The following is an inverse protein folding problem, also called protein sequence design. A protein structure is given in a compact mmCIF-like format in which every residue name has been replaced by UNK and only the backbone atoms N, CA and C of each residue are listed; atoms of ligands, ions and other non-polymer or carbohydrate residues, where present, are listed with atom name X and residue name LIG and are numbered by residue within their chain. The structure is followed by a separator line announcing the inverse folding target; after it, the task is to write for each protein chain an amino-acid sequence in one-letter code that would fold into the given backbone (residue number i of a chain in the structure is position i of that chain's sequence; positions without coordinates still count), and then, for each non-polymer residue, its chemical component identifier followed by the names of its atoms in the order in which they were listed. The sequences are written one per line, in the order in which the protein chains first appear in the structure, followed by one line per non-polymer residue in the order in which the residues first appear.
data_IF_545795727616
#
_entry.id   IF_545795727616
#
_cell.length_a   1.000
_cell.length_b   1.000
_cell.length_c   1.000
_cell.angle_alpha   90.00
_cell.angle_beta   90.00
_cell.angle_gamma   90.00
#
_symmetry.space_group_name_H-M   'P 1'
#
loop_
_entity.id
_entity.type
_entity.pdbx_description
1 polymer ?
#
# COMPACT_ATOMS: atom_id res chain seq x y z
N UNK A 1 -12.88 -0.27 4.19
CA UNK A 1 -11.40 -0.85 5.00
C UNK A 1 -10.37 -1.30 4.11
N UNK A 2 -9.17 -0.92 4.28
CA UNK A 2 -8.51 -1.84 4.02
C UNK A 2 -7.53 -2.98 4.12
N UNK A 3 -7.34 -4.24 4.11
CA UNK A 3 -6.51 -5.33 4.32
C UNK A 3 -5.28 -5.66 4.11
N UNK A 4 -4.16 -4.71 4.82
CA UNK A 4 -3.33 -5.41 4.93
C UNK A 4 -2.66 -7.23 4.85
N UNK A 5 -2.31 -7.83 3.81
CA UNK A 5 -2.35 -8.70 3.23
C UNK A 5 -0.41 -9.24 3.51
N UNK A 6 0.04 -10.09 4.56
CA UNK A 6 1.60 -10.52 3.77
C UNK A 6 1.55 -11.55 3.41
N UNK A 7 1.97 -11.67 2.06
CA UNK A 7 1.90 -13.23 1.34
C UNK A 7 3.64 -13.82 1.70
N UNK A 8 3.56 -14.71 2.50
CA UNK A 8 4.31 -15.53 2.85
C UNK A 8 5.48 -16.62 1.34
N UNK A 9 4.43 -16.22 0.11
CA UNK A 9 4.78 -16.89 -1.32
C UNK A 9 4.74 -15.71 -1.65
N UNK A 10 5.28 -15.96 -3.10
CA UNK A 10 5.71 -15.15 -4.18
C UNK A 10 4.11 -15.92 -4.95
N UNK A 11 3.37 -14.53 -5.24
CA UNK A 11 2.27 -14.88 -6.25
C UNK A 11 3.18 -14.99 -7.56
N UNK A 12 3.32 -16.40 -7.74
CA UNK A 12 3.53 -16.53 -9.06
C UNK A 12 2.42 -16.84 -9.69
N UNK A 13 2.50 -15.96 -10.67
CA UNK A 13 1.58 -15.20 -12.07
C UNK A 13 0.97 -16.38 -12.13
N UNK A 14 -0.26 -17.04 -11.95
CA UNK A 14 -1.43 -17.45 -13.17
C UNK A 14 -3.00 -17.60 -12.47
N UNK A 15 -3.47 -16.93 -11.08
CA UNK A 15 -4.62 -17.48 -11.09
C UNK A 15 -4.84 -16.26 -9.96
N UNK A 16 -6.15 -16.10 -10.17
CA UNK A 16 -6.96 -15.07 -9.41
C UNK A 16 -7.16 -15.13 -8.23
N UNK A 17 -5.79 -15.53 -7.40
CA UNK A 17 -5.94 -15.32 -5.60
C UNK A 17 -7.12 -15.09 -4.95
N UNK A 18 -7.34 -13.46 -5.60
CA UNK A 18 -8.24 -12.73 -4.72
C UNK A 18 -8.69 -11.93 -6.13
N UNK A 19 -10.29 -12.76 -6.19
CA UNK A 19 -11.34 -12.34 -7.46
C UNK A 19 -11.54 -10.91 -7.01
N UNK A 20 -11.81 -10.66 -6.01
CA UNK A 20 -12.67 -9.53 -5.58
C UNK A 20 -14.66 -9.87 -5.50
N UNK A 21 -15.27 -9.04 -5.11
CA UNK A 21 -16.19 -9.11 -5.83
C UNK A 21 -16.19 -7.91 -6.88
N UNK A 22 -16.59 -8.08 -8.14
CA UNK A 22 -16.47 -7.12 -9.58
C UNK A 22 -17.74 -5.83 -9.53
N UNK A 23 -18.26 -5.89 -8.86
CA UNK A 23 -19.60 -5.02 -8.41
C UNK A 23 -19.12 -3.64 -7.48
N UNK A 24 -17.50 -4.35 -6.46
CA UNK A 24 -17.03 -3.65 -5.45
C UNK A 24 -15.53 -2.99 -5.64
N UNK A 25 -15.01 -4.17 -6.62
CA UNK A 25 -13.81 -4.44 -6.85
C UNK A 25 -13.41 -4.12 -8.06
N UNK A 26 -12.89 -2.70 -8.54
CA UNK A 26 -12.81 -2.43 -9.90
C UNK A 26 -10.84 -3.02 -10.35
N UNK A 27 -10.16 -2.99 -9.26
CA UNK A 27 -9.29 -3.58 -9.99
C UNK A 27 -7.98 -3.96 -8.09
N UNK A 28 -7.79 -5.22 -8.30
CA UNK A 28 -6.49 -5.78 -8.00
C UNK A 28 -5.17 -5.42 -7.76
N UNK A 29 -4.08 -5.21 -7.29
CA UNK A 29 -2.97 -5.09 -7.84
C UNK A 29 -1.83 -5.14 -6.31
N UNK A 30 -0.56 -5.30 -6.93
CA UNK A 30 0.36 -5.82 -5.70
C UNK A 30 1.37 -5.32 -5.98
N UNK A 31 2.48 -4.70 -4.90
CA UNK A 31 3.16 -3.71 -4.97
C UNK A 31 4.25 -4.35 -3.91
N UNK A 32 5.88 -4.47 -4.02
CA UNK A 32 6.51 -4.98 -2.78
C UNK A 32 6.66 -3.39 -1.79
N UNK A 33 7.06 -4.17 -0.58
CA UNK A 33 7.02 -3.52 0.15
C UNK A 33 8.46 -2.34 -0.09
N UNK A 34 9.53 -2.96 -0.39
CA UNK A 34 10.82 -2.04 -1.06
C UNK A 34 10.01 -1.29 -1.94
N UNK A 35 9.62 -1.08 -2.85
CA UNK A 35 8.49 -0.01 -3.69
C UNK A 35 8.18 0.67 -2.77
N UNK A 36 7.02 0.45 -2.04
CA UNK A 36 6.61 1.28 -0.95
C UNK A 36 7.52 1.75 0.07
N UNK A 37 8.68 1.98 0.47
CA UNK A 37 9.65 2.26 1.23
C UNK A 37 10.17 3.97 0.29
N UNK A 38 10.66 3.17 -1.08
CA UNK A 38 11.43 4.16 -2.25
C UNK A 38 10.71 4.82 -2.82
N UNK A 39 9.37 4.76 -2.72
CA UNK A 39 8.56 6.05 -3.30
C UNK A 39 7.48 6.78 -2.35
N UNK A 40 7.67 6.57 -1.22
CA UNK A 40 7.17 7.59 -0.08
C UNK A 40 7.31 8.83 -0.38
N UNK A 41 6.66 9.45 -0.67
CA UNK A 41 6.05 11.14 -0.54
C UNK A 41 5.42 11.63 0.33
N UNK A 42 5.48 13.23 0.60
CA UNK A 42 4.42 13.69 1.60
C UNK A 42 3.57 14.48 0.31
N UNK A 43 2.44 14.79 0.48
CA UNK A 43 1.05 15.63 -0.09
C UNK A 43 0.43 17.02 1.05
N UNK A 44 0.33 18.07 0.45
CA UNK A 44 -0.73 18.71 1.89
C UNK A 44 -2.05 18.22 1.97
N UNK A 45 -2.66 17.94 3.22
CA UNK A 45 -4.43 17.81 2.87
C UNK A 45 -4.91 18.85 3.89
N UNK A 46 -6.13 19.98 2.93
CA UNK A 46 -7.08 20.08 3.67
C UNK A 46 -7.69 19.66 4.62
N UNK A 47 -8.03 18.43 4.50
CA UNK A 47 -8.98 17.09 5.41
C UNK A 47 -7.90 17.22 6.69
N UNK A 48 -6.45 16.92 6.58
CA UNK A 48 -6.10 16.59 7.87
C UNK A 48 -5.03 17.78 8.19
N UNK A 49 -5.54 18.99 7.57
CA UNK A 49 -4.79 20.19 8.12
C UNK A 49 -3.18 20.25 8.22
N UNK A 50 -2.43 18.85 7.50
CA UNK A 50 -0.99 18.72 7.73
C UNK A 50 -1.24 17.73 6.57
N UNK A 51 0.84 17.70 6.65
CA UNK A 51 1.40 17.07 5.00
C UNK A 51 0.84 15.11 5.75
N UNK A 52 0.59 14.68 4.54
CA UNK A 52 0.69 13.26 4.92
C UNK A 52 1.09 12.50 3.70
N UNK A 53 2.08 11.13 4.14
CA UNK A 53 2.12 10.39 3.14
C UNK A 53 0.95 9.66 1.67
N UNK A 54 2.13 10.04 0.83
CA UNK A 54 1.45 9.57 -0.28
C UNK A 54 2.38 8.25 -1.29
N UNK A 55 2.12 7.74 -1.43
CA UNK A 55 3.19 6.69 -2.36
C UNK A 55 2.33 6.43 -3.77
N UNK A 56 3.15 7.41 -4.90
CA UNK A 56 2.82 7.46 -6.30
C UNK A 56 3.75 6.30 -6.68
N UNK A 57 2.65 5.42 -7.90
CA UNK A 57 2.88 4.34 -8.66
C UNK A 57 2.82 4.64 -9.66
N UNK A 58 2.93 4.01 -10.78
CA UNK A 58 3.45 4.25 -12.17
C UNK A 58 1.90 4.63 -12.79
N UNK A 59 0.71 3.74 -12.15
CA UNK A 59 -0.22 3.58 -12.44
C UNK A 59 -1.14 3.71 -11.25
N UNK A 60 -0.90 3.80 -10.31
CA UNK A 60 -1.52 3.98 -8.99
C UNK A 60 -0.81 4.99 -7.74
N UNK A 61 -1.91 4.81 -6.79
CA UNK A 61 -1.87 5.94 -6.03
C UNK A 61 -2.25 5.68 -4.77
N UNK A 62 -1.42 5.68 -3.58
CA UNK A 62 -1.51 5.44 -2.17
C UNK A 62 -2.00 6.54 -1.20
N UNK A 63 -2.89 6.91 -0.96
CA UNK A 63 -3.11 8.52 -0.16
C UNK A 63 -4.31 8.13 0.55
N UNK A 64 -4.62 9.31 1.33
CA UNK A 64 -5.64 9.73 2.14
C UNK A 64 -5.47 8.87 3.53
N UNK A 65 -6.42 8.16 4.07
CA UNK A 65 -6.26 7.92 5.44
C UNK A 65 -5.38 6.37 5.36
N UNK A 66 -5.65 5.83 4.23
CA UNK A 66 -4.94 4.18 3.78
C UNK A 66 -3.79 4.58 3.87
N UNK A 67 -2.80 5.66 3.18
CA UNK A 67 -1.75 5.89 3.50
C UNK A 67 -1.00 6.67 4.82
N UNK A 68 -1.76 6.94 5.65
CA UNK A 68 -1.21 7.91 6.80
C UNK A 68 -1.13 6.23 7.70
N UNK A 69 -2.59 5.13 7.99
CA UNK A 69 -2.18 4.21 8.14
C UNK A 69 -1.22 3.01 7.70
N UNK A 70 -0.84 3.13 6.04
CA UNK A 70 0.18 2.39 5.77
C UNK A 70 1.83 2.67 6.50
N UNK A 71 1.57 3.90 6.68
CA UNK A 71 3.37 4.71 6.72
C UNK A 71 3.57 4.08 7.94
N UNK A 72 3.11 3.88 9.64
CA UNK A 72 3.69 3.34 10.11
C UNK A 72 4.13 1.89 10.55
N UNK A 73 2.70 1.09 9.67
CA UNK A 73 3.09 -0.17 9.18
C UNK A 73 4.11 -0.40 8.81
N UNK A 74 4.90 -0.23 7.45
CA UNK A 74 5.72 0.20 6.80
C UNK A 74 7.02 0.19 7.28
N UNK A 75 7.40 1.24 8.63
CA UNK A 75 8.43 2.24 9.19
C UNK A 75 8.50 1.14 10.37
N UNK A 76 7.82 0.72 11.03
CA UNK A 76 7.85 0.82 12.43
C UNK A 76 7.13 -0.69 12.68
N UNK A 77 6.91 -1.75 11.92
CA UNK A 77 6.66 -2.96 11.94
C UNK A 77 7.10 -3.90 10.81
N UNK A 78 6.87 -3.33 9.93
CA UNK A 78 7.33 -4.30 8.71
C UNK A 78 9.00 -4.11 8.40
N UNK A 79 9.74 -2.69 8.54
CA UNK A 79 10.98 -2.59 8.46
C UNK A 79 11.81 -2.91 9.23
N UNK A 80 11.59 -2.71 10.27
CA UNK A 80 12.61 -3.53 11.64
C UNK A 80 12.61 -5.24 11.24
N UNK A 81 11.40 -5.67 10.81
CA UNK A 81 10.96 -7.20 11.06
C UNK A 81 11.80 -7.51 9.69
N UNK A 82 11.58 -7.31 8.67
CA UNK A 82 12.03 -7.81 7.43
C UNK A 82 13.59 -7.63 7.14
N UNK A 83 14.48 -5.95 7.93
CA UNK A 83 15.79 -5.83 7.14
C UNK A 83 15.60 -4.89 6.24
N UNK A 84 14.37 -3.89 5.89
CA UNK A 84 13.87 -3.79 4.19
C UNK A 84 14.61 -1.96 4.49
#
# INVERSE_FOLDING_TARGET
MPILAVLTQPIISSTNTFPGNVEEVDEVFVVSLSKLLEVETVEDSPRFRTMIPVFPLEHHKIWGLTAVVTRPILHQLLKPAFGL
#
